data_IF_611222558630
#
_entry.id   IF_611222558630
#
_cell.length_a   1.000
_cell.length_b   1.000
_cell.length_c   1.000
_cell.angle_alpha   90.00
_cell.angle_beta   90.00
_cell.angle_gamma   90.00
#
_symmetry.space_group_name_H-M   'P 1'
#
loop_
_entity.id
_entity.type
_entity.pdbx_description
1 polymer ?
#
# COMPACT_ATOMS: atom_id res chain seq x y z
N UNK A 1 -12.70 8.28 14.71
CA UNK A 1 -12.68 8.84 13.39
C UNK A 1 -11.72 10.04 13.49
N UNK A 2 -10.61 9.99 12.82
CA UNK A 2 -10.17 11.11 12.55
C UNK A 2 -10.02 11.81 11.27
N UNK A 3 -10.54 13.43 11.71
CA UNK A 3 -11.05 14.28 10.44
C UNK A 3 -9.50 14.45 9.64
N UNK A 4 -8.93 13.99 8.70
CA UNK A 4 -7.71 13.75 8.24
C UNK A 4 -7.98 14.75 6.55
N UNK A 5 -7.14 15.17 6.16
CA UNK A 5 -7.19 16.96 5.70
C UNK A 5 -7.29 18.48 6.19
N UNK A 6 -7.19 18.01 7.78
CA UNK A 6 -7.27 19.22 8.62
C UNK A 6 -5.92 19.63 9.12
N UNK A 7 -5.90 20.99 8.91
CA UNK A 7 -4.32 21.26 9.26
C UNK A 7 -3.57 20.41 10.57
N UNK A 8 -4.61 20.68 11.71
CA UNK A 8 -3.90 20.32 13.42
C UNK A 8 -3.80 18.30 12.86
N UNK A 9 -4.42 17.33 12.34
CA UNK A 9 -4.53 16.58 12.01
C UNK A 9 -3.51 16.08 11.80
N UNK A 10 -3.26 16.35 10.29
CA UNK A 10 -1.99 16.54 9.49
C UNK A 10 -0.91 16.64 10.24
N UNK A 11 -0.84 18.11 10.43
CA UNK A 11 0.90 18.41 11.44
C UNK A 11 0.73 16.97 12.67
N UNK A 12 0.00 16.69 13.11
CA UNK A 12 0.19 15.65 14.30
C UNK A 12 0.81 14.67 13.96
N UNK A 13 0.16 14.05 12.59
CA UNK A 13 0.41 13.05 11.69
C UNK A 13 2.02 13.00 11.54
N UNK A 14 2.15 14.33 10.32
CA UNK A 14 3.67 14.06 9.94
C UNK A 14 4.55 14.41 11.06
N UNK A 15 4.16 15.63 12.21
CA UNK A 15 4.93 15.92 13.46
C UNK A 15 5.35 14.42 14.31
N UNK A 16 4.62 13.45 14.24
CA UNK A 16 4.47 12.34 14.92
C UNK A 16 5.19 11.18 14.23
N UNK A 17 5.78 11.01 12.74
CA UNK A 17 6.18 10.35 12.22
C UNK A 17 7.45 10.93 12.13
N UNK A 18 8.04 12.33 11.83
CA UNK A 18 9.33 13.05 12.34
C UNK A 18 10.20 12.88 13.48
N UNK A 19 9.01 12.92 14.67
CA UNK A 19 9.39 12.84 15.78
C UNK A 19 9.83 10.85 15.63
N UNK A 20 9.70 9.99 15.48
CA UNK A 20 9.82 8.71 15.99
C UNK A 20 10.88 8.04 14.95
N UNK A 21 11.38 9.16 13.90
CA UNK A 21 12.29 8.80 12.65
C UNK A 21 13.23 8.96 13.35
N UNK A 22 13.81 10.71 14.11
CA UNK A 22 14.58 11.41 14.80
C UNK A 22 14.92 11.12 16.08
N UNK A 23 13.95 10.63 17.03
CA UNK A 23 14.15 9.81 18.01
C UNK A 23 14.84 8.85 19.01
N UNK A 24 14.15 7.78 17.73
CA UNK A 24 14.18 6.05 18.23
C UNK A 24 14.76 5.91 16.81
N UNK A 25 15.23 6.70 15.67
CA UNK A 25 15.89 6.05 14.59
C UNK A 25 15.34 5.00 13.53
N UNK A 26 13.51 5.10 13.86
CA UNK A 26 12.86 4.08 13.02
C UNK A 26 13.66 4.80 11.34
N UNK A 27 13.47 3.59 10.87
CA UNK A 27 13.88 3.11 9.05
C UNK A 27 12.89 3.21 8.28
N UNK A 28 11.51 3.38 8.84
CA UNK A 28 10.49 3.41 7.96
C UNK A 28 9.06 3.35 8.53
N UNK A 29 7.75 3.54 7.94
CA UNK A 29 6.86 3.86 8.53
C UNK A 29 5.66 3.07 7.59
N UNK A 30 4.83 2.31 8.39
CA UNK A 30 4.08 1.04 7.33
C UNK A 30 2.58 2.28 8.09
N UNK A 31 1.72 2.56 6.93
CA UNK A 31 0.16 3.03 7.47
C UNK A 31 -0.73 2.22 7.66
N UNK A 32 -1.12 2.07 8.24
CA UNK A 32 -2.71 1.05 8.58
C UNK A 32 -3.96 1.67 7.83
N UNK A 33 -4.35 1.04 6.93
CA UNK A 33 -5.60 1.88 6.06
C UNK A 33 -4.89 3.61 5.67
N UNK A 34 -3.91 3.26 5.22
CA UNK A 34 -3.50 4.44 3.87
C UNK A 34 -4.46 4.86 3.42
N UNK A 35 -5.38 4.18 2.84
CA UNK A 35 -6.32 5.02 1.80
C UNK A 35 -7.50 6.24 3.04
N UNK A 36 -7.10 5.85 4.16
CA UNK A 36 -8.16 6.92 5.34
C UNK A 36 -7.25 8.28 4.89
N UNK A 37 -6.30 8.18 4.51
CA UNK A 37 -5.58 9.61 4.84
C UNK A 37 -5.80 10.15 3.46
N UNK A 38 -4.62 11.46 3.20
CA UNK A 38 -4.84 12.28 2.04
C UNK A 38 -3.22 12.07 1.17
N UNK A 39 -3.48 11.89 -0.61
CA UNK A 39 -2.35 11.74 -0.80
C UNK A 39 -1.37 13.08 -0.66
N UNK A 40 -1.89 14.15 -0.37
CA UNK A 40 -1.03 15.59 0.39
C UNK A 40 -0.76 15.24 0.90
N UNK A 41 -1.18 14.51 2.70
CA UNK A 41 -0.59 14.07 3.50
C UNK A 41 0.96 13.47 3.79
N UNK A 42 0.42 11.97 2.44
CA UNK A 42 1.23 11.05 2.30
C UNK A 42 2.63 11.65 1.80
N UNK A 43 2.41 12.34 0.62
CA UNK A 43 3.40 13.29 -0.20
C UNK A 43 4.20 14.52 0.72
N UNK A 44 3.75 15.21 1.92
CA UNK A 44 4.02 16.09 2.85
C UNK A 44 5.21 15.15 3.37
N UNK A 45 4.85 13.85 3.94
CA UNK A 45 5.61 12.92 5.12
C UNK A 45 6.60 12.67 4.24
N UNK A 46 6.93 12.12 2.97
CA UNK A 46 7.80 11.63 1.99
C UNK A 46 8.91 12.76 1.90
N UNK A 47 7.81 13.85 1.85
CA UNK A 47 8.92 15.52 1.79
C UNK A 47 9.81 15.24 3.00
N UNK A 48 8.74 15.66 3.58
CA UNK A 48 9.59 16.12 5.26
C UNK A 48 10.82 14.77 5.58
N UNK A 49 10.54 13.71 5.27
CA UNK A 49 11.63 12.78 5.79
C UNK A 49 12.36 12.58 4.57
N UNK A 50 12.57 13.08 3.43
CA UNK A 50 13.99 13.09 2.46
C UNK A 50 14.68 14.17 2.51
N UNK A 51 14.22 15.34 3.04
CA UNK A 51 14.68 17.11 3.65
C UNK A 51 15.29 16.73 4.62
N UNK A 52 15.14 15.68 5.48
CA UNK A 52 16.00 15.69 7.12
C UNK A 52 17.07 14.39 6.79
N UNK A 53 16.67 13.19 5.96
CA UNK A 53 17.31 11.76 6.61
C UNK A 53 18.00 12.00 5.02
N UNK A 54 17.99 11.79 3.79
CA UNK A 54 17.89 11.94 2.16
C UNK A 54 16.93 11.07 1.80
N UNK A 55 16.84 11.66 0.11
CA UNK A 55 16.12 10.69 -0.77
C UNK A 55 16.43 9.55 -0.58
N UNK A 56 14.92 8.76 -0.42
CA UNK A 56 14.63 7.13 0.10
C UNK A 56 15.41 6.74 1.33
N UNK A 57 16.20 7.22 1.93
CA UNK A 57 16.45 6.65 3.20
C UNK A 57 15.56 6.69 4.17
N UNK A 58 14.62 6.78 4.02
CA UNK A 58 13.44 6.12 5.14
C UNK A 58 12.36 5.71 4.51
N UNK A 59 12.09 4.21 4.34
CA UNK A 59 10.45 3.39 3.74
C UNK A 59 9.54 4.03 4.19
N UNK A 60 8.95 4.37 3.37
CA UNK A 60 7.19 4.91 3.63
C UNK A 60 6.42 4.30 2.74
N UNK A 61 5.13 3.33 3.14
CA UNK A 61 4.05 2.68 2.37
C UNK A 61 3.08 2.11 3.25
N UNK A 62 2.28 1.96 2.91
CA UNK A 62 0.80 1.38 3.70
C UNK A 62 -0.31 0.68 2.80
N UNK A 63 -1.22 0.35 3.41
CA UNK A 63 -2.48 -0.04 2.57
C UNK A 63 -3.12 0.90 1.68
N UNK A 64 -3.29 0.63 0.56
CA UNK A 64 -3.96 1.62 -0.44
C UNK A 64 -5.34 1.10 -0.11
N UNK A 65 -5.76 0.88 0.51
CA UNK A 65 -7.83 0.97 0.87
C UNK A 65 -7.85 0.93 2.38
N UNK A 66 -9.89 1.35 2.35
CA UNK A 66 -9.88 1.53 3.45
C UNK A 66 -11.48 0.66 3.83
N UNK A 67 -11.50 0.46 5.16
CA UNK A 67 -12.70 -0.25 5.49
C UNK A 67 -14.13 0.90 5.49
N UNK A 68 -14.12 1.76 5.79
CA UNK A 68 -15.38 3.02 5.88
C UNK A 68 -15.00 4.10 5.10
N UNK A 69 -16.01 4.61 4.62
CA UNK A 69 -15.91 6.23 4.46
C UNK A 69 -15.21 7.05 5.42
N UNK A 70 -14.14 7.84 5.06
CA UNK A 70 -13.54 8.59 5.58
C UNK A 70 -14.01 10.15 6.00
N UNK A 71 -14.05 10.92 6.46
CA UNK A 71 -14.28 12.02 7.06
C UNK A 71 -13.07 13.11 7.09
N UNK A 72 -12.88 12.94 5.33
CA UNK A 72 -11.83 13.88 4.68
C UNK A 72 -12.33 15.00 4.73
N UNK A 73 -11.65 16.41 4.35
CA UNK A 73 -12.00 17.73 4.18
C UNK A 73 -12.65 17.35 2.60
N UNK A 74 -13.29 18.02 2.17
CA UNK A 74 -13.96 18.16 0.51
C UNK A 74 -12.68 19.02 -0.20
N UNK A 75 -12.83 18.06 -1.28
CA UNK A 75 -12.18 18.99 -2.13
C UNK A 75 -10.17 17.68 -2.03
N UNK A 76 -10.28 17.24 -0.72
CA UNK A 76 -9.24 16.37 -0.86
C UNK A 76 -8.80 14.93 -1.64
N UNK A 77 -7.39 14.59 -2.04
CA UNK A 77 -7.46 12.99 -3.10
C UNK A 77 -7.17 12.15 -1.62
N UNK A 78 -7.76 11.07 -1.58
CA UNK A 78 -7.68 9.95 -0.47
C UNK A 78 -6.57 9.02 -1.36
N UNK A 79 -4.96 8.83 -0.34
CA UNK A 79 -4.32 7.97 -0.85
C UNK A 79 -4.69 6.28 -1.06
N UNK A 80 -5.68 6.06 -1.95
CA UNK A 80 -6.33 4.81 -2.67
C UNK A 80 -5.08 4.35 -3.47
N UNK A 81 -5.02 3.25 -3.75
CA UNK A 81 -4.71 2.28 -5.06
C UNK A 81 -5.02 2.97 -6.66
N UNK A 82 -6.17 3.58 -6.47
CA UNK A 82 -6.54 4.71 -8.03
C UNK A 82 -6.24 5.71 -8.37
N UNK A 83 -5.60 6.04 -7.01
CA UNK A 83 -4.74 7.35 -6.76
C UNK A 83 -3.39 7.26 -6.72
N UNK A 84 -2.59 6.13 -7.38
CA UNK A 84 -1.52 6.13 -7.57
C UNK A 84 -0.26 6.96 -8.04
N UNK A 85 -0.75 7.49 -9.21
CA UNK A 85 -0.35 8.55 -9.66
C UNK A 85 0.20 9.95 -8.93
N UNK A 86 -0.94 10.27 -8.13
CA UNK A 86 -0.70 11.78 -7.61
C UNK A 86 0.02 11.05 -6.40
N UNK A 87 0.53 10.39 -6.06
CA UNK A 87 1.47 10.17 -5.02
C UNK A 87 3.12 10.05 -5.07
N UNK A 88 3.70 10.54 -4.71
CA UNK A 88 5.28 10.57 -4.79
C UNK A 88 5.43 9.07 -4.96
N UNK A 89 7.15 9.42 -5.59
CA UNK A 89 7.24 7.82 -6.37
C UNK A 89 8.27 7.16 -4.93
N UNK A 90 8.28 7.95 -3.77
CA UNK A 90 9.06 7.41 -2.73
C UNK A 90 7.92 6.73 -1.90
N UNK A 91 6.34 6.76 -2.27
CA UNK A 91 5.35 6.51 -1.33
C UNK A 91 4.65 4.90 -1.77
N UNK A 92 4.96 4.05 -1.05
CA UNK A 92 5.03 2.38 -1.28
C UNK A 92 3.36 2.15 -0.74
N UNK A 93 2.86 1.34 -1.72
CA UNK A 93 1.47 0.67 -1.28
C UNK A 93 1.67 -0.89 -1.43
N UNK A 94 0.94 -1.59 -0.53
CA UNK A 94 0.47 -3.13 -0.74
C UNK A 94 -0.11 -3.68 -1.90
N UNK A 95 0.08 -4.43 -2.66
CA UNK A 95 -0.46 -5.28 -3.57
C UNK A 95 -1.01 -6.33 -3.37
N UNK A 96 -2.79 -6.08 -3.00
CA UNK A 96 -3.16 -6.95 -3.03
C UNK A 96 -3.61 -7.91 -4.33
N UNK A 97 -3.37 -6.94 -5.88
CA UNK A 97 -3.12 -8.69 -6.52
C UNK A 97 -2.29 -9.34 -6.92
N UNK A 98 -1.29 -8.91 -6.26
CA UNK A 98 0.08 -9.81 -6.16
C UNK A 98 -0.51 -10.76 -5.19
N UNK A 99 -0.66 -10.90 -3.69
CA UNK A 99 -1.09 -11.25 -2.77
C UNK A 99 -2.71 -12.49 -3.22
N UNK A 100 -3.41 -11.82 -4.18
CA UNK A 100 -4.56 -12.80 -4.23
C UNK A 100 -4.01 -13.73 -5.57
N UNK A 101 -3.19 -13.15 -6.58
CA UNK A 101 -3.07 -13.97 -7.75
C UNK A 101 -1.94 -15.01 -7.18
N UNK A 102 -1.16 -14.77 -6.21
CA UNK A 102 -0.62 -16.10 -5.73
C UNK A 102 -1.21 -17.10 -4.82
N UNK A 103 -2.22 -16.58 -3.65
CA UNK A 103 -2.28 -17.37 -3.41
C UNK A 103 -3.33 -17.86 -2.99
N UNK A 104 -4.50 -17.02 -4.12
CA UNK A 104 -6.07 -16.68 -4.20
C UNK A 104 -6.87 -15.65 -3.24
N UNK A 105 -7.69 -15.50 -3.66
CA UNK A 105 -7.97 -14.37 -2.68
C UNK A 105 -8.77 -14.21 -1.40
N UNK A 106 -8.65 -13.18 -0.21
CA UNK A 106 -8.73 -13.80 1.20
C UNK A 106 -9.74 -13.25 1.85
N UNK A 107 -11.10 -13.67 1.01
CA UNK A 107 -12.25 -13.62 1.39
C UNK A 107 -12.62 -14.17 0.96
N UNK A 108 -12.43 -15.07 -0.10
CA UNK A 108 -13.02 -16.66 -0.52
C UNK A 108 -12.05 -17.71 -0.18
N UNK A 109 -12.41 -18.47 1.01
CA UNK A 109 -11.40 -19.95 1.57
C UNK A 109 -10.97 -20.65 0.33
N UNK A 110 -11.78 -21.01 -0.76
CA UNK A 110 -11.77 -22.04 -1.57
C UNK A 110 -11.36 -21.28 -3.33
N UNK A 111 -11.07 -20.23 -3.43
CA UNK A 111 -10.39 -19.75 -4.67
C UNK A 111 -9.00 -19.83 -4.41
N UNK A 112 -8.14 -20.79 -4.92
CA UNK A 112 -7.09 -20.67 -5.07
C UNK A 112 -6.30 -20.01 -5.70
N UNK A 113 -5.13 -19.45 -5.86
CA UNK A 113 -4.50 -18.50 -6.93
C UNK A 113 -2.82 -19.65 -7.55
N UNK A 114 -1.96 -19.00 -7.67
CA UNK A 114 -1.42 -19.19 -8.66
C UNK A 114 -0.48 -20.75 -8.31
N UNK A 115 0.07 -20.82 -7.23
CA UNK A 115 0.43 -21.61 -6.54
C UNK A 115 -0.36 -22.72 -5.92
N UNK A 116 -1.63 -22.80 -5.85
CA UNK A 116 -2.56 -24.03 -5.28
C UNK A 116 -3.65 -24.45 -6.46
N UNK A 117 -3.32 -24.23 -7.32
CA UNK A 117 -3.79 -24.88 -8.77
C UNK A 117 -4.76 -23.71 -9.23
N UNK A 118 -4.91 -22.60 -9.22
CA UNK A 118 -5.70 -21.42 -9.66
C UNK A 118 -4.98 -21.42 -11.30
N UNK A 119 -6.23 -21.16 -12.50
CA UNK A 119 -5.45 -21.03 -13.57
C UNK A 119 -5.51 -19.43 -14.22
N UNK A 120 -5.31 -19.17 -15.48
CA UNK A 120 -5.54 -17.89 -16.04
C UNK A 120 -4.95 -16.67 -15.29
N UNK A 121 -3.80 -17.21 -14.41
CA UNK A 121 -3.45 -15.62 -13.57
C UNK A 121 -1.60 -15.47 -13.73
N UNK A 122 -1.45 -16.62 -15.30
CA UNK A 122 0.37 -15.90 -15.29
C UNK A 122 0.48 -14.87 -16.01
N UNK A 123 -0.33 -13.68 -16.37
CA UNK A 123 -0.16 -12.59 -17.09
C UNK A 123 -0.43 -11.59 -15.48
N UNK A 124 -1.25 -11.52 -14.77
CA UNK A 124 -0.97 -11.34 -13.19
C UNK A 124 0.12 -11.65 -12.43
N UNK A 125 0.91 -12.87 -12.59
CA UNK A 125 2.73 -12.73 -11.96
C UNK A 125 3.13 -12.43 -12.56
N UNK A 126 3.07 -12.26 -13.87
CA UNK A 126 4.06 -11.47 -14.71
C UNK A 126 4.11 -10.00 -14.61
N UNK A 127 2.81 -9.96 -13.99
CA UNK A 127 2.88 -8.01 -13.70
C UNK A 127 3.07 -7.22 -12.59
N UNK A 128 2.95 -8.82 -11.40
CA UNK A 128 3.57 -8.48 -10.19
C UNK A 128 4.83 -8.92 -9.72
N UNK A 129 5.87 -9.42 -10.96
CA UNK A 129 7.09 -9.32 -11.44
C UNK A 129 7.69 -8.03 -11.08
N UNK A 130 7.11 -7.55 -12.28
CA UNK A 130 7.51 -6.42 -12.72
C UNK A 130 7.12 -5.20 -12.23
N UNK A 131 6.23 -5.19 -11.10
CA UNK A 131 5.35 -4.11 -10.37
C UNK A 131 4.55 -3.18 -11.17
N UNK A 132 3.63 -4.12 -12.25
CA UNK A 132 3.06 -3.39 -13.28
C UNK A 132 3.76 -1.77 -13.61
N UNK A 133 4.41 -1.98 -13.74
CA UNK A 133 5.51 -0.52 -14.35
C UNK A 133 5.43 -0.83 -15.67
N UNK A 134 5.23 -1.68 -16.86
CA UNK A 134 5.79 -2.26 -17.83
C UNK A 134 4.30 -2.05 -18.93
N UNK A 135 3.17 -1.99 -18.75
CA UNK A 135 1.95 -2.20 -18.94
C UNK A 135 1.50 -0.55 -18.70
N UNK A 136 1.32 0.62 -19.78
CA UNK A 136 1.09 1.91 -19.27
C UNK A 136 -0.61 1.62 -20.10
N UNK A 137 -0.98 0.45 -20.86
CA UNK A 137 -2.93 0.50 -21.03
C UNK A 137 -2.94 -0.36 -19.86
N UNK A 138 -2.52 -0.85 -18.73
CA UNK A 138 -3.53 -1.49 -17.21
C UNK A 138 -4.03 0.29 -16.79
N UNK A 139 -5.30 -0.26 -15.94
CA UNK A 139 -5.43 0.68 -15.10
C UNK A 139 -4.88 1.20 -14.16
N UNK A 140 -4.13 0.18 -13.43
CA UNK A 140 -3.21 0.39 -12.20
C UNK A 140 -1.94 0.31 -12.86
N UNK A 141 -1.25 1.33 -13.15
CA UNK A 141 0.16 1.32 -13.30
C UNK A 141 0.97 2.62 -12.51
N UNK A 142 1.75 1.94 -11.81
CA UNK A 142 2.53 3.19 -10.81
C UNK A 142 3.43 3.39 -11.52
N UNK A 143 4.36 4.78 -11.07
CA UNK A 143 5.03 5.57 -11.99
C UNK A 143 6.86 4.76 -11.46
N UNK A 144 6.65 4.11 -10.75
CA UNK A 144 8.07 3.38 -10.23
C UNK A 144 7.50 1.96 -9.43
N UNK A 145 8.92 1.08 -9.95
CA UNK A 145 8.62 0.13 -9.05
C UNK A 145 9.08 -0.02 -7.48
N UNK A 146 9.37 1.29 -6.82
CA UNK A 146 9.74 1.30 -5.70
C UNK A 146 7.95 1.84 -4.86
N UNK A 147 7.30 2.18 -5.59
CA UNK A 147 5.62 1.99 -5.17
C UNK A 147 4.77 1.04 -4.78
N UNK A 148 5.32 -0.34 -4.93
CA UNK A 148 5.14 -1.41 -4.91
C UNK A 148 5.53 -2.47 -4.40
N UNK A 149 4.56 -2.94 -3.23
CA UNK A 149 5.16 -4.02 -1.60
C UNK A 149 4.49 -5.04 -2.30
N UNK A 150 5.48 -6.23 -2.87
CA UNK A 150 4.87 -7.92 -3.48
C UNK A 150 4.56 -8.40 -1.89
N UNK A 151 3.60 -8.69 -1.80
CA UNK A 151 3.85 -9.88 -0.30
C UNK A 151 2.75 -11.05 -0.42
N UNK A 152 2.89 -11.81 0.62
CA UNK A 152 1.71 -12.79 0.39
C UNK A 152 0.99 -13.02 2.02
N UNK A 153 1.68 -12.64 2.57
CA UNK A 153 0.63 -12.78 3.83
C UNK A 153 1.48 -11.47 5.38
N UNK A 154 0.41 -11.20 5.73
CA UNK A 154 0.19 -10.01 6.42
C UNK A 154 -0.25 -10.29 7.91
N UNK A 155 -0.58 -9.04 8.62
CA UNK A 155 -1.22 -9.76 9.89
C UNK A 155 -3.12 -10.00 10.12
N UNK A 156 -3.16 -9.10 8.53
CA UNK A 156 -4.62 -9.67 8.10
C UNK A 156 -4.82 -10.92 7.58
N UNK A 157 -5.79 -11.49 7.87
CA UNK A 157 -6.70 -12.87 6.75
C UNK A 157 -5.62 -13.82 7.01
N UNK A 158 -6.03 -14.81 5.62
CA UNK A 158 -5.17 -16.20 6.02
C UNK A 158 -3.39 -15.87 5.76
N UNK A 159 -3.06 -16.70 6.31
CA UNK A 159 -1.69 -16.61 6.04
C UNK A 159 -1.28 -17.73 4.77
N UNK A 160 -0.14 -17.50 3.83
CA UNK A 160 0.01 -18.81 2.89
C UNK A 160 -0.39 -19.34 3.09
N UNK A 161 0.14 -20.56 4.58
CA UNK A 161 -0.77 -22.25 5.33
C UNK A 161 -1.95 -21.74 5.40
N UNK A 162 -3.00 -20.97 6.07
CA UNK A 162 -3.84 -21.50 5.92
C UNK A 162 -4.61 -21.63 5.13
N UNK A 163 -4.57 -20.35 3.50
CA UNK A 163 -5.28 -20.82 2.58
C UNK A 163 -4.67 -21.71 1.66
N UNK A 164 -3.20 -22.56 1.76
CA UNK A 164 -3.07 -23.61 1.31
C UNK A 164 -4.02 -24.89 1.74
N UNK A 165 -3.77 -24.77 2.80
CA UNK A 165 -4.29 -26.09 3.67
C UNK A 165 -6.44 -25.91 3.30
N UNK A 166 -6.94 -24.72 3.06
CA UNK A 166 -8.33 -24.38 2.87
C UNK A 166 -8.46 -24.65 1.52
N UNK A 167 -7.54 -24.57 0.76
CA UNK A 167 -7.86 -24.55 -0.94
C UNK A 167 -7.80 -25.69 -1.65
N UNK A 168 -6.56 -26.48 -1.00
CA UNK A 168 -6.15 -27.91 -1.05
C UNK A 168 -6.77 -29.06 -1.11
N UNK A 169 -8.03 -29.25 -0.95
CA UNK A 169 -8.64 -30.27 -0.72
C UNK A 169 -9.23 -31.13 -1.58
#
# INVERSE_FOLDING_TARGET
DIAVGRAMVDNYIADSVMYWAKEYHFDGFRFDLMGLLTVELMNRIRKELDEEFGKGEKILYGEPWRATDSPMEEGTTAALKVNVLDLDDGVAMFSDDVRDAIKGHVFFEELPGFINGGKDLEEKILGAVTAWCDNEEDEFHPKSCNQIINYISAHDNFTLWDKLVMSMH
#
